data_IF_012945202043
#
_entry.id   IF_012945202043
#
_cell.length_a   1.000
_cell.length_b   1.000
_cell.length_c   1.000
_cell.angle_alpha   90.00
_cell.angle_beta   90.00
_cell.angle_gamma   90.00
#
_symmetry.space_group_name_H-M   'P 1'
#
loop_
_entity.id
_entity.type
_entity.pdbx_description
1 polymer ?
#
# COMPACT_ATOMS: atom_id res chain seq x y z
N UNK A 1 5.80 -11.11 14.46
CA UNK A 1 4.40 -12.03 14.06
C UNK A 1 3.14 -11.83 15.00
N UNK A 2 4.01 -11.44 16.29
CA UNK A 2 3.02 -11.52 17.40
C UNK A 2 2.14 -10.48 17.38
N UNK A 3 2.01 -9.37 17.56
CA UNK A 3 1.26 -8.52 17.80
C UNK A 3 0.86 -8.40 16.63
N UNK A 4 1.03 -8.55 15.51
CA UNK A 4 -0.20 -8.21 14.23
C UNK A 4 -1.37 -9.03 14.76
N UNK A 5 -1.28 -10.58 15.41
CA UNK A 5 -2.27 -11.97 15.37
C UNK A 5 -2.77 -11.23 17.09
N UNK A 6 -2.25 -10.53 17.96
CA UNK A 6 -2.99 -9.79 18.90
C UNK A 6 -3.92 -8.73 18.68
N UNK A 7 -3.32 -7.75 17.63
CA UNK A 7 -4.13 -7.20 17.57
C UNK A 7 -5.78 -7.60 16.75
N UNK A 8 -5.11 -8.29 15.66
CA UNK A 8 -6.37 -8.62 15.12
C UNK A 8 -7.58 -9.33 15.94
N UNK A 9 -6.81 -10.34 17.23
CA UNK A 9 -7.76 -10.72 17.77
C UNK A 9 -8.69 -10.07 19.17
N UNK A 10 -8.02 -9.40 19.38
CA UNK A 10 -8.94 -7.60 20.18
C UNK A 10 -9.94 -7.05 19.10
N UNK A 11 -9.72 -7.03 17.62
CA UNK A 11 -10.78 -6.71 17.14
C UNK A 11 -12.03 -7.55 16.17
N UNK A 12 -11.54 -8.63 16.25
CA UNK A 12 -12.87 -9.82 15.85
C UNK A 12 -13.57 -10.23 17.43
N UNK A 13 -12.89 -9.60 18.42
CA UNK A 13 -13.68 -9.97 19.50
C UNK A 13 -14.35 -8.68 19.68
N UNK A 14 -14.09 -7.60 19.02
CA UNK A 14 -14.99 -6.48 19.19
C UNK A 14 -14.33 -5.73 20.39
N UNK A 15 -13.03 -6.04 20.93
CA UNK A 15 -12.99 -5.54 22.08
C UNK A 15 -11.24 -4.67 22.06
N UNK A 16 -11.41 -3.44 21.29
CA UNK A 16 -10.40 -3.02 21.07
C UNK A 16 -10.58 -1.70 21.84
N UNK A 17 -9.99 -1.81 23.23
CA UNK A 17 -10.41 -0.98 24.08
C UNK A 17 -9.16 0.44 24.07
N UNK A 18 -8.97 1.66 24.55
CA UNK A 18 -8.82 3.00 24.52
C UNK A 18 -7.48 2.48 24.79
N UNK A 19 -7.17 1.72 25.70
CA UNK A 19 -5.35 1.22 26.00
C UNK A 19 -4.80 0.06 25.52
N UNK A 20 -5.18 -0.23 24.39
CA UNK A 20 -4.49 -1.70 23.42
C UNK A 20 -3.47 -0.94 22.30
N UNK A 21 -3.76 0.47 21.57
CA UNK A 21 -3.80 1.25 20.89
C UNK A 21 -2.15 1.85 21.30
N UNK A 22 -2.28 2.50 22.19
CA UNK A 22 -0.93 3.00 22.55
C UNK A 22 0.09 2.00 23.09
N UNK A 23 0.01 1.08 24.03
CA UNK A 23 0.93 -0.03 24.29
C UNK A 23 1.43 -0.72 23.26
N UNK A 24 0.43 -0.70 22.26
CA UNK A 24 1.28 -1.57 20.73
C UNK A 24 1.97 -0.48 19.96
N UNK A 25 1.74 1.38 19.93
CA UNK A 25 2.59 2.26 19.63
C UNK A 25 3.75 2.29 20.32
N UNK A 26 4.16 2.36 21.41
CA UNK A 26 5.10 2.16 22.08
C UNK A 26 6.11 1.12 22.03
N UNK A 27 5.44 -0.28 22.03
CA UNK A 27 6.18 -1.16 21.22
C UNK A 27 6.98 -1.77 20.01
N UNK A 28 6.34 -0.35 19.17
CA UNK A 28 6.90 -0.09 17.69
C UNK A 28 7.91 0.28 17.65
N UNK A 29 8.29 1.32 18.71
CA UNK A 29 9.26 1.85 18.87
C UNK A 29 9.50 3.59 17.38
N UNK A 30 8.38 3.55 17.35
CA UNK A 30 8.17 4.60 16.54
C UNK A 30 8.36 6.11 16.99
N UNK A 31 9.40 6.79 17.09
CA UNK A 31 9.30 8.76 16.47
C UNK A 31 10.63 8.77 16.53
N UNK A 32 10.41 10.08 15.92
CA UNK A 32 11.42 11.13 16.08
C UNK A 32 11.26 12.57 17.10
N UNK A 33 11.37 12.38 17.76
CA UNK A 33 11.06 12.69 19.35
C UNK A 33 11.79 14.67 19.46
N UNK A 34 10.51 15.52 19.71
CA UNK A 34 11.07 16.86 20.51
C UNK A 34 10.00 17.18 21.77
N UNK A 35 10.93 17.69 22.61
CA UNK A 35 9.95 17.10 24.43
C UNK A 35 8.76 18.70 24.13
N UNK A 36 7.61 17.83 25.05
CA UNK A 36 6.73 19.21 25.36
C UNK A 36 6.90 20.46 26.11
N UNK A 37 6.77 21.30 25.41
CA UNK A 37 7.18 22.65 26.61
C UNK A 37 5.88 23.54 27.74
N UNK A 38 4.81 22.66 27.33
CA UNK A 38 3.94 23.36 28.21
C UNK A 38 3.15 21.88 28.25
N UNK A 39 2.51 21.52 30.00
CA UNK A 39 1.55 20.98 30.18
C UNK A 39 -0.03 21.20 29.42
N UNK A 40 -0.25 19.77 29.03
CA UNK A 40 -1.74 20.04 28.63
C UNK A 40 -2.69 18.59 29.11
N UNK A 41 -4.03 18.56 29.17
CA UNK A 41 -4.90 17.82 29.86
C UNK A 41 -4.53 16.02 29.57
N UNK A 42 -4.14 16.06 28.65
CA UNK A 42 -3.87 14.82 27.94
C UNK A 42 -1.99 14.70 27.75
N UNK A 43 -1.10 15.25 28.01
CA UNK A 43 0.30 15.30 27.35
C UNK A 43 1.00 16.28 28.95
N UNK A 44 1.97 15.62 29.80
CA UNK A 44 2.72 16.68 30.85
C UNK A 44 3.92 17.45 30.07
N UNK A 45 4.37 18.76 30.42
CA UNK A 45 5.32 18.69 30.05
C UNK A 45 6.63 17.67 29.76
N UNK A 46 7.84 17.80 29.16
CA UNK A 46 8.37 16.64 29.14
C UNK A 46 8.88 15.51 27.78
N UNK A 47 6.95 15.56 27.82
CA UNK A 47 6.76 14.49 26.55
C UNK A 47 7.81 14.34 25.21
N UNK A 48 7.32 13.42 24.46
CA UNK A 48 7.90 13.24 23.07
C UNK A 48 6.82 14.07 22.59
N UNK A 49 7.29 15.04 21.64
CA UNK A 49 6.22 15.60 20.84
C UNK A 49 6.12 15.22 18.72
N UNK A 50 5.54 14.32 18.15
CA UNK A 50 5.62 14.48 16.76
C UNK A 50 5.06 15.80 16.21
N UNK A 51 6.46 16.17 15.31
CA UNK A 51 5.87 17.66 14.00
C UNK A 51 5.92 17.19 13.23
N UNK A 52 4.96 17.68 12.32
CA UNK A 52 4.48 17.83 11.06
C UNK A 52 6.21 18.31 10.09
N UNK A 53 6.27 17.85 9.26
CA UNK A 53 7.43 17.82 8.00
C UNK A 53 7.09 18.58 7.32
N UNK A 54 7.19 19.64 6.75
CA UNK A 54 7.01 20.11 5.54
C UNK A 54 7.62 19.10 4.09
N UNK A 55 6.63 18.63 3.76
CA UNK A 55 7.59 17.75 2.21
C UNK A 55 7.91 18.56 0.89
N UNK A 56 9.10 19.08 1.03
CA UNK A 56 10.07 19.60 0.21
C UNK A 56 10.60 18.78 -0.92
N UNK A 57 10.56 19.15 -2.14
CA UNK A 57 11.36 18.53 -3.15
C UNK A 57 13.02 17.09 -2.38
N UNK A 58 13.37 18.16 -1.64
CA UNK A 58 14.82 17.06 -1.30
C UNK A 58 14.15 15.84 -0.05
N UNK A 59 13.10 16.22 0.20
CA UNK A 59 12.31 15.73 1.48
C UNK A 59 11.67 14.51 0.88
N UNK A 60 10.87 14.55 -0.18
CA UNK A 60 9.84 13.72 -1.19
C UNK A 60 10.94 12.39 -1.64
N UNK A 61 12.25 13.38 -2.61
CA UNK A 61 13.25 12.64 -3.18
C UNK A 61 14.27 11.46 -2.49
N UNK A 62 14.38 11.67 -1.11
CA UNK A 62 15.00 10.61 -0.25
C UNK A 62 13.81 9.77 0.88
N UNK A 63 12.87 9.64 0.95
CA UNK A 63 11.96 9.35 0.68
C UNK A 63 11.68 8.02 0.25
N UNK A 64 11.76 8.50 -1.95
CA UNK A 64 11.57 7.40 -2.35
C UNK A 64 12.66 6.48 -2.23
N UNK A 65 13.91 7.56 -2.49
CA UNK A 65 15.18 6.65 -2.83
C UNK A 65 14.98 6.10 -1.32
N UNK A 66 15.39 6.06 -0.08
CA UNK A 66 15.39 5.05 1.26
C UNK A 66 14.82 4.71 1.93
N UNK A 67 13.41 4.80 1.14
CA UNK A 67 12.26 3.95 1.58
C UNK A 67 11.53 3.37 0.72
N UNK A 68 11.16 3.48 -0.10
CA UNK A 68 10.32 3.47 -1.73
C UNK A 68 11.49 2.13 -2.17
N UNK A 69 12.41 3.08 -2.68
CA UNK A 69 12.99 2.10 -3.99
C UNK A 69 13.57 1.25 -3.02
N UNK A 70 14.60 1.19 -2.29
CA UNK A 70 15.05 0.20 -0.81
C UNK A 70 13.87 -0.47 -0.54
N UNK A 71 12.64 -0.37 -0.27
CA UNK A 71 11.29 -1.34 0.45
C UNK A 71 11.15 -2.17 -1.54
N UNK A 72 11.19 -1.92 -2.27
CA UNK A 72 10.82 -2.26 -3.65
C UNK A 72 11.47 -3.74 -4.03
N UNK A 73 13.27 -3.05 -3.95
CA UNK A 73 14.43 -4.31 -4.26
C UNK A 73 14.23 -5.61 -3.54
N UNK A 74 13.73 -4.66 -1.99
CA UNK A 74 13.58 -6.11 -1.08
C UNK A 74 12.14 -7.09 -0.98
N UNK A 75 11.57 -6.66 -1.68
CA UNK A 75 10.02 -7.45 -1.03
C UNK A 75 9.36 -7.61 -2.25
N UNK A 76 10.07 -7.00 -3.89
CA UNK A 76 9.32 -7.09 -5.02
C UNK A 76 10.10 -8.82 -5.57
N UNK A 77 8.45 -9.81 -5.55
CA UNK A 77 8.74 -10.59 -6.18
C UNK A 77 8.44 -11.03 -7.79
N UNK A 78 9.02 -10.81 -8.99
CA UNK A 78 8.71 -11.02 -10.04
C UNK A 78 7.61 -12.13 -10.16
N UNK A 79 6.64 -11.32 -11.52
CA UNK A 79 6.28 -12.84 -12.11
C UNK A 79 6.47 -13.90 -12.95
N UNK A 80 6.39 -14.84 -12.48
CA UNK A 80 6.24 -16.41 -13.23
C UNK A 80 6.88 -15.97 -14.98
N UNK A 81 8.01 -16.47 -15.44
CA UNK A 81 8.58 -16.15 -16.76
C UNK A 81 9.28 -14.57 -17.05
N UNK A 82 8.93 -13.57 -16.12
CA UNK A 82 9.60 -12.51 -16.18
C UNK A 82 11.05 -12.45 -15.14
N UNK A 83 12.06 -12.03 -15.81
CA UNK A 83 13.14 -11.95 -15.23
C UNK A 83 13.56 -10.07 -15.16
N UNK A 84 14.06 -9.28 -14.34
CA UNK A 84 14.40 -7.96 -14.39
C UNK A 84 13.63 -6.98 -15.11
N UNK A 85 12.01 -7.21 -15.38
CA UNK A 85 11.26 -5.99 -15.51
C UNK A 85 11.64 -4.83 -15.23
N UNK A 86 10.56 -3.88 -16.16
CA UNK A 86 10.38 -2.30 -15.61
C UNK A 86 9.12 -2.04 -14.47
N UNK A 87 10.04 -1.42 -13.76
CA UNK A 87 8.83 -1.01 -12.31
C UNK A 87 8.63 0.71 -13.01
N UNK A 88 7.45 0.91 -12.47
CA UNK A 88 7.49 1.88 -12.53
C UNK A 88 6.39 2.60 -11.50
N UNK A 89 7.25 3.40 -10.70
CA UNK A 89 6.43 4.78 -9.62
C UNK A 89 5.64 5.35 -10.55
N UNK A 90 4.50 5.45 -9.78
CA UNK A 90 2.84 6.35 -10.77
C UNK A 90 3.25 7.35 -9.69
N UNK A 91 3.30 8.76 -9.78
CA UNK A 91 3.63 10.02 -8.98
C UNK A 91 2.25 11.34 -9.50
N UNK A 92 1.65 12.03 -8.88
CA UNK A 92 0.95 13.03 -9.32
C UNK A 92 1.60 14.48 -9.66
N UNK A 93 0.94 15.11 -9.99
CA UNK A 93 1.59 16.57 -10.19
C UNK A 93 2.01 17.46 -9.13
N UNK A 94 2.00 17.15 -7.92
CA UNK A 94 1.93 17.83 -6.67
C UNK A 94 3.45 18.30 -7.11
N UNK A 95 4.01 19.85 -5.59
CA UNK A 95 5.18 20.75 -6.37
C UNK A 95 5.95 19.99 -5.78
N UNK A 96 5.77 19.36 -4.69
CA UNK A 96 6.82 18.73 -3.86
C UNK A 96 7.71 17.47 -5.11
N UNK A 97 6.93 16.98 -6.04
CA UNK A 97 7.43 15.47 -6.94
C UNK A 97 8.86 15.87 -7.35
N UNK A 98 9.70 15.05 -7.39
CA UNK A 98 11.34 15.61 -8.55
C UNK A 98 10.43 14.98 -9.64
N UNK A 99 11.25 15.75 -10.37
CA UNK A 99 11.39 15.37 -11.86
C UNK A 99 11.52 13.82 -12.58
N UNK A 100 11.19 13.33 -13.69
CA UNK A 100 11.53 12.03 -14.38
C UNK A 100 12.54 11.35 -14.20
N UNK A 101 13.53 12.54 -14.59
CA UNK A 101 15.25 12.81 -14.75
C UNK A 101 15.91 13.13 -13.71
N UNK A 102 15.52 12.94 -12.55
CA UNK A 102 15.98 13.34 -11.07
C UNK A 102 17.34 12.47 -11.11
N UNK A 103 18.76 13.12 -10.99
CA UNK A 103 19.64 12.28 -11.01
C UNK A 103 19.81 11.04 -9.69
N UNK A 104 19.68 11.65 -9.14
CA UNK A 104 19.53 11.00 -7.38
C UNK A 104 18.89 9.95 -7.43
N UNK A 105 17.36 10.00 -8.15
CA UNK A 105 16.56 9.04 -8.50
C UNK A 105 16.53 8.17 -9.07
N UNK A 106 17.25 8.50 -10.60
CA UNK A 106 17.86 7.33 -11.89
C UNK A 106 18.71 6.44 -11.42
N UNK A 107 19.94 6.99 -10.73
CA UNK A 107 20.75 6.02 -10.29
C UNK A 107 20.46 5.20 -8.96
N UNK A 108 19.54 5.55 -8.21
CA UNK A 108 19.18 4.66 -7.15
C UNK A 108 18.06 3.78 -7.77
N UNK A 109 17.14 3.90 -8.97
CA UNK A 109 16.47 2.98 -9.48
C UNK A 109 16.83 2.20 -10.34
N UNK A 110 18.19 2.37 -11.01
CA UNK A 110 19.26 1.29 -11.77
C UNK A 110 20.30 0.56 -11.29
N UNK A 111 20.58 1.07 -10.14
CA UNK A 111 21.59 0.22 -9.11
C UNK A 111 21.27 -0.75 -8.77
N UNK A 112 22.54 -1.96 -9.17
CA UNK A 112 21.93 -2.90 -9.05
C UNK A 112 21.66 -4.38 -10.44
N UNK A 113 21.24 -3.59 -11.15
CA UNK A 113 20.57 -4.06 -12.86
C UNK A 113 18.85 -4.18 -13.28
N UNK A 114 18.71 -3.11 -12.02
CA UNK A 114 17.32 -2.56 -11.28
C UNK A 114 16.79 -1.28 -12.89
N UNK A 115 15.28 -1.81 -13.08
CA UNK A 115 15.34 -0.39 -13.90
C UNK A 115 13.66 -0.27 -13.45
N UNK A 116 13.74 1.08 -12.38
CA UNK A 116 12.88 1.67 -11.04
C UNK A 116 12.68 3.34 -12.28
N UNK A 117 11.55 3.35 -12.52
CA UNK A 117 11.08 4.49 -13.39
C UNK A 117 10.06 5.54 -13.14
N UNK A 118 9.97 6.68 -12.69
CA UNK A 118 8.77 7.49 -12.29
C UNK A 118 8.05 8.02 -13.30
N UNK A 119 6.59 7.58 -13.30
CA UNK A 119 5.76 8.59 -14.27
C UNK A 119 4.69 9.06 -13.86
N UNK A 120 4.71 10.65 -14.48
CA UNK A 120 3.50 11.57 -13.92
C UNK A 120 1.99 10.66 -14.33
N UNK A 121 1.19 11.06 -13.47
CA UNK A 121 0.12 10.62 -13.81
C UNK A 121 -0.71 12.08 -14.72
N UNK A 122 -2.06 11.67 -15.60
CA UNK A 122 -2.35 13.10 -16.36
C UNK A 122 -2.77 14.24 -15.14
N UNK A 123 -2.72 15.19 -15.38
CA UNK A 123 -3.23 16.52 -14.84
C UNK A 123 -4.50 16.34 -14.63
N UNK A 124 -5.44 16.54 -13.42
CA UNK A 124 -6.30 16.48 -12.66
C UNK A 124 -6.90 15.43 -12.94
N UNK A 125 -6.40 14.11 -13.03
CA UNK A 125 -7.03 12.54 -12.88
C UNK A 125 -6.88 12.20 -11.54
N UNK A 126 -7.77 12.32 -10.15
CA UNK A 126 -6.92 11.68 -9.19
C UNK A 126 -7.97 9.99 -8.71
N UNK A 127 -9.03 9.72 -10.27
CA UNK A 127 -9.08 8.69 -10.51
C UNK A 127 -8.42 7.79 -11.31
N UNK A 128 -7.18 8.21 -11.70
CA UNK A 128 -6.13 7.65 -12.59
C UNK A 128 -5.05 7.20 -11.32
N UNK A 129 -5.10 8.00 -9.98
CA UNK A 129 -4.45 7.15 -9.00
C UNK A 129 -5.01 6.23 -8.14
N UNK A 130 -4.39 4.87 -8.51
CA UNK A 130 -4.56 4.30 -7.07
C UNK A 130 -4.70 4.36 -5.76
N UNK A 131 -3.71 5.49 -5.44
CA UNK A 131 -3.75 5.96 -3.56
C UNK A 131 -5.23 6.55 -3.75
N UNK A 132 -5.63 7.61 -4.72
CA UNK A 132 -6.46 8.54 -3.81
C UNK A 132 -8.28 7.73 -4.94
N UNK A 133 -7.97 6.95 -5.75
CA UNK A 133 -9.43 6.34 -6.08
C UNK A 133 -9.75 5.39 -4.93
N UNK A 134 -8.84 4.47 -4.41
CA UNK A 134 -9.12 3.75 -3.41
C UNK A 134 -8.39 3.14 -2.11
N UNK A 135 -7.02 3.22 -2.26
CA UNK A 135 -6.32 3.26 -1.12
C UNK A 135 -6.23 3.83 0.27
N UNK A 136 -6.51 5.12 0.16
CA UNK A 136 -6.19 5.98 1.06
C UNK A 136 -8.28 5.92 1.60
N UNK A 137 -8.93 5.54 1.20
CA UNK A 137 -10.34 5.91 1.76
C UNK A 137 -10.64 4.36 2.49
N UNK A 138 -9.91 2.96 1.80
CA UNK A 138 -10.10 1.97 2.43
C UNK A 138 -9.10 2.22 3.98
N UNK A 139 -8.16 2.83 3.81
CA UNK A 139 -7.49 2.73 5.02
C UNK A 139 -8.19 4.01 5.98
N UNK A 140 -8.56 4.77 5.39
CA UNK A 140 -9.47 5.53 6.33
C UNK A 140 -10.96 5.25 7.02
N UNK A 141 -11.49 4.55 5.96
CA UNK A 141 -12.78 3.83 6.93
C UNK A 141 -12.55 2.86 7.93
N UNK A 142 -11.73 2.00 7.56
CA UNK A 142 -10.87 1.03 9.00
C UNK A 142 -10.09 2.29 10.10
N UNK A 143 -9.74 3.19 9.67
CA UNK A 143 -9.27 4.04 10.90
C UNK A 143 -10.13 4.96 11.67
N UNK A 144 -11.47 4.82 10.72
CA UNK A 144 -12.30 5.52 11.54
C UNK A 144 -12.92 4.43 12.32
N UNK A 145 -13.06 3.65 12.27
CA UNK A 145 -13.55 2.38 13.52
C UNK A 145 -12.74 2.51 14.96
N UNK A 146 -11.63 3.48 14.59
CA UNK A 146 -10.65 3.40 15.80
C UNK A 146 -10.46 4.93 16.43
N UNK A 147 -11.35 4.93 17.56
CA UNK A 147 -11.03 6.13 18.38
C UNK A 147 -9.79 6.62 18.63
N UNK A 148 -9.35 7.67 18.15
CA UNK A 148 -8.12 8.17 17.83
C UNK A 148 -8.34 9.68 18.98
N UNK A 149 -7.57 10.27 19.88
CA UNK A 149 -7.31 11.39 20.85
C UNK A 149 -5.89 11.77 20.81
N UNK A 150 -4.96 11.20 20.02
CA UNK A 150 -3.41 11.90 20.02
C UNK A 150 -2.96 11.28 18.48
N UNK A 151 -1.78 12.56 18.58
CA UNK A 151 -1.08 11.84 17.01
C UNK A 151 -0.61 10.70 16.99
N UNK A 152 0.10 9.91 18.24
CA UNK A 152 0.49 8.28 18.31
C UNK A 152 -0.97 7.66 17.77
N UNK A 153 -2.02 7.62 18.71
CA UNK A 153 -3.02 6.87 18.71
C UNK A 153 -3.42 7.18 16.81
N UNK A 154 -3.52 8.01 16.27
CA UNK A 154 -3.49 8.26 14.93
C UNK A 154 -2.17 7.42 14.15
N UNK A 155 -1.36 7.40 14.18
CA UNK A 155 -0.45 6.39 13.63
C UNK A 155 -0.38 5.38 13.61
N UNK A 156 -0.59 4.84 15.12
CA UNK A 156 -0.92 3.45 14.92
C UNK A 156 -1.99 2.99 14.61
N UNK A 157 -3.57 3.91 14.92
CA UNK A 157 -4.54 3.35 13.88
C UNK A 157 -4.39 3.03 12.48
N UNK A 158 -3.81 4.05 11.40
CA UNK A 158 -3.36 3.57 10.61
C UNK A 158 -2.61 2.38 9.97
N UNK A 159 -1.20 2.34 10.59
CA UNK A 159 -0.99 0.93 10.44
C UNK A 159 -1.25 0.02 10.80
N UNK A 160 -2.46 -0.33 11.76
CA UNK A 160 -3.44 -0.94 12.15
C UNK A 160 -4.37 -1.22 11.25
N UNK A 161 -4.92 -0.25 10.95
CA UNK A 161 -5.60 -0.19 9.27
C UNK A 161 -4.86 -0.78 8.38
N UNK A 162 -3.79 -0.39 7.98
CA UNK A 162 -3.04 -1.06 6.35
C UNK A 162 -2.68 -2.40 6.39
N UNK A 163 -2.24 -3.19 8.02
CA UNK A 163 -2.02 -4.58 7.93
C UNK A 163 -2.85 -5.08 8.04
N UNK A 164 -4.82 -4.51 8.07
CA UNK A 164 -5.50 -5.07 8.45
C UNK A 164 -6.55 -5.23 7.16
N UNK A 165 -5.59 -4.69 6.27
CA UNK A 165 -6.32 -4.08 4.62
C UNK A 165 -6.23 -5.87 3.61
N UNK A 166 -7.10 -6.14 3.73
CA UNK A 166 -7.79 -7.35 2.84
C UNK A 166 -6.98 -6.90 1.19
N UNK A 167 -5.58 -8.30 1.04
CA UNK A 167 -5.59 -7.80 -0.51
C UNK A 167 -6.58 -7.80 -1.54
N UNK A 168 -7.61 -9.04 -1.54
CA UNK A 168 -9.21 -8.37 -2.09
C UNK A 168 -9.45 -7.15 -1.98
N UNK A 169 -9.52 -6.21 -1.79
CA UNK A 169 -10.07 -5.30 -1.03
C UNK A 169 -9.13 -4.12 -2.54
N UNK A 170 -8.00 -4.38 -1.85
CA UNK A 170 -6.63 -3.63 -2.66
C UNK A 170 -6.77 -4.02 -4.33
N UNK A 171 -7.22 -5.55 -4.58
CA UNK A 171 -7.44 -5.95 -5.77
C UNK A 171 -8.94 -5.31 -6.64
N UNK A 172 -9.19 -4.76 -5.75
CA UNK A 172 -10.85 -4.45 -6.54
C UNK A 172 -10.15 -2.89 -6.90
N UNK A 173 -9.83 -1.98 -5.96
CA UNK A 173 -9.24 -0.63 -6.58
C UNK A 173 -8.63 -1.10 -7.61
N UNK A 174 -7.76 -1.68 -7.80
CA UNK A 174 -6.73 -1.99 -8.97
C UNK A 174 -7.84 -1.96 -10.30
N UNK A 175 -9.07 -2.97 -10.29
CA UNK A 175 -9.77 -3.73 -10.72
C UNK A 175 -10.99 -2.60 -11.29
N UNK A 176 -11.50 -1.13 -10.92
CA UNK A 176 -11.75 -0.35 -10.99
C UNK A 176 -11.17 0.63 -11.52
N UNK A 177 -9.93 1.25 -11.04
CA UNK A 177 -8.95 1.76 -12.27
C UNK A 177 -8.83 1.30 -13.34
N UNK A 178 -8.71 -0.29 -13.81
CA UNK A 178 -8.65 -0.42 -14.79
C UNK A 178 -10.12 -0.31 -15.70
N UNK A 179 -11.02 -0.47 -15.25
CA UNK A 179 -12.01 -0.30 -16.01
C UNK A 179 -12.20 1.34 -16.07
N UNK A 180 -11.65 2.02 -14.96
CA UNK A 180 -11.95 3.68 -15.18
C UNK A 180 -10.73 4.02 -16.45
N UNK A 181 -9.40 3.63 -16.88
CA UNK A 181 -8.69 3.36 -17.60
C UNK A 181 -9.55 3.38 -19.20
N UNK A 182 -10.43 2.15 -18.87
CA UNK A 182 -11.00 1.91 -20.42
C UNK A 182 -12.41 2.58 -21.18
N UNK A 183 -13.16 3.51 -20.19
CA UNK A 183 -13.85 4.65 -20.18
C UNK A 183 -13.31 5.47 -20.35
N UNK A 184 -12.28 6.34 -20.20
CA UNK A 184 -11.34 7.36 -20.46
C UNK A 184 -10.92 7.31 -21.87
N UNK A 185 -10.66 6.11 -22.38
CA UNK A 185 -10.09 5.87 -23.49
C UNK A 185 -11.37 5.63 -24.46
N UNK A 186 -12.53 5.43 -24.18
CA UNK A 186 -14.00 5.40 -25.30
C UNK A 186 -14.28 6.88 -25.21
N UNK A 187 -13.86 7.56 -24.20
CA UNK A 187 -14.55 8.97 -24.09
C UNK A 187 -13.31 9.94 -24.94
N UNK A 188 -12.52 9.33 -24.86
CA UNK A 188 -10.90 10.16 -26.02
C UNK A 188 -10.38 10.91 -24.74
N UNK A 189 -10.21 10.65 -24.15
CA UNK A 189 -9.69 11.64 -22.35
C UNK A 189 -10.30 12.25 -21.81
N UNK A 190 -11.90 12.35 -22.20
CA UNK A 190 -12.51 13.48 -21.23
C UNK A 190 -12.86 13.17 -20.23
N UNK A 191 -12.64 13.82 -19.11
CA UNK A 191 -13.30 13.53 -17.71
C UNK A 191 -14.62 13.59 -17.13
N UNK A 192 -15.68 13.65 -18.83
CA UNK A 192 -17.00 13.45 -18.61
C UNK A 192 -17.87 12.35 -18.73
N UNK A 193 -17.49 11.29 -17.47
CA UNK A 193 -17.80 9.72 -17.28
C UNK A 193 -17.97 9.10 -15.92
N UNK A 194 -19.32 8.34 -16.09
CA UNK A 194 -19.09 7.86 -14.63
C UNK A 194 -18.50 7.05 -14.02
N UNK A 195 -18.35 6.62 -13.20
CA UNK A 195 -17.22 5.39 -12.53
C UNK A 195 -18.04 4.12 -12.75
N UNK A 196 -17.41 3.38 -13.67
CA UNK A 196 -17.95 1.94 -13.93
C UNK A 196 -17.49 1.29 -12.89
N UNK A 197 -19.32 0.45 -12.42
CA UNK A 197 -19.21 -0.64 -11.45
C UNK A 197 -18.71 -1.73 -12.44
N UNK A 198 -18.87 -2.45 -11.46
CA UNK A 198 -18.78 -4.65 -11.91
C UNK A 198 -19.63 -4.76 -12.16
N UNK A 199 -19.66 -4.86 -13.78
CA UNK A 199 -20.67 -5.55 -14.43
C UNK A 199 -21.15 -7.06 -14.33
N UNK A 200 -19.90 -7.85 -14.04
CA UNK A 200 -19.86 -9.26 -14.09
C UNK A 200 -18.96 -9.86 -13.42
N UNK A 201 -19.61 -10.80 -11.86
CA UNK A 201 -18.46 -11.22 -11.19
C UNK A 201 -17.41 -11.96 -11.95
N UNK A 202 -17.45 -12.96 -12.69
CA UNK A 202 -16.73 -13.72 -13.63
C UNK A 202 -15.61 -13.09 -13.74
N UNK A 203 -15.38 -11.52 -14.36
CA UNK A 203 -13.99 -11.38 -15.06
C UNK A 203 -13.35 -10.65 -13.91
N UNK A 204 -14.15 -10.16 -11.98
CA UNK A 204 -13.28 -10.05 -11.18
C UNK A 204 -12.59 -11.61 -10.35
N UNK A 205 -13.49 -12.08 -10.47
CA UNK A 205 -12.83 -13.81 -10.01
C UNK A 205 -11.93 -14.49 -10.73
N UNK A 206 -12.13 -13.94 -12.12
CA UNK A 206 -10.31 -14.75 -12.99
C UNK A 206 -9.46 -13.71 -12.77
N UNK A 207 -9.85 -12.27 -12.38
CA UNK A 207 -8.46 -11.19 -11.98
C UNK A 207 -8.13 -12.04 -10.44
N UNK A 208 -8.83 -12.14 -9.38
CA UNK A 208 -8.44 -12.20 -8.28
C UNK A 208 -7.95 -13.81 -8.20
N UNK A 209 -8.38 -15.06 -8.99
CA UNK A 209 -7.26 -15.89 -9.40
C UNK A 209 -5.69 -15.97 -10.05
N UNK A 210 -5.19 -15.35 -10.90
CA UNK A 210 -4.41 -14.70 -11.73
C UNK A 210 -3.75 -13.46 -10.56
N UNK A 211 -3.85 -13.23 -9.29
CA UNK A 211 -3.72 -12.02 -8.68
C UNK A 211 -2.98 -13.51 -7.34
N UNK A 212 -4.19 -14.30 -6.69
CA UNK A 212 -3.67 -15.47 -6.40
C UNK A 212 -2.25 -15.73 -6.39
N UNK A 213 -2.02 -16.13 -7.99
CA UNK A 213 -0.90 -16.58 -8.32
C UNK A 213 0.30 -16.00 -8.12
N UNK A 214 0.46 -14.86 -8.17
CA UNK A 214 1.22 -13.63 -7.88
C UNK A 214 1.48 -13.61 -6.05
N UNK A 215 0.77 -14.06 -6.01
CA UNK A 215 1.10 -13.75 -4.01
C UNK A 215 1.07 -15.79 -3.39
N UNK A 216 0.73 -16.26 -4.00
CA UNK A 216 1.21 -18.01 -3.25
C UNK A 216 2.05 -18.49 -3.70
N UNK A 217 2.53 -18.06 -4.68
CA UNK A 217 3.98 -18.83 -5.02
C UNK A 217 5.15 -18.92 -4.02
N UNK A 218 4.91 -18.95 -2.70
CA UNK A 218 5.90 -18.76 -1.81
C UNK A 218 5.79 -20.08 -1.76
N UNK A 219 4.55 -21.42 -1.22
CA UNK A 219 4.88 -22.48 -0.71
C UNK A 219 4.15 -23.44 -1.62
N UNK A 220 3.98 -23.82 -2.57
CA UNK A 220 3.11 -24.40 -3.43
C UNK A 220 4.05 -25.48 -4.55
N UNK A 221 5.34 -26.18 -4.15
CA UNK A 221 5.97 -26.94 -5.12
C UNK A 221 5.51 -28.10 -4.91
N UNK A 222 5.27 -28.30 -3.83
CA UNK A 222 5.00 -29.58 -3.11
C UNK A 222 3.23 -30.48 -3.54
N UNK A 223 2.64 -29.19 -3.92
CA UNK A 223 1.07 -29.29 -4.26
C UNK A 223 0.73 -29.83 -5.36
N UNK A 224 1.64 -28.75 -6.78
CA UNK A 224 1.66 -29.30 -7.95
C UNK A 224 2.59 -30.51 -7.91
N UNK A 225 3.50 -30.86 -7.44
CA UNK A 225 4.41 -32.44 -7.91
C UNK A 225 2.76 -33.46 -6.69
N UNK A 226 2.00 -33.06 -6.02
CA UNK A 226 0.88 -33.90 -5.66
C UNK A 226 -0.43 -34.16 -7.07
N UNK A 227 -0.30 -32.90 -7.40
CA UNK A 227 -1.20 -32.43 -8.73
C UNK A 227 -0.75 -33.40 -9.72
N UNK A 228 0.30 -33.45 -10.58
CA UNK A 228 1.08 -34.20 -11.12
C UNK A 228 0.95 -35.30 -11.33
N UNK A 229 1.58 -36.28 -10.01
CA UNK A 229 1.09 -37.81 -9.19
C UNK A 229 0.05 -38.21 -9.66
N UNK A 230 -1.26 -37.56 -8.92
CA UNK A 230 -2.90 -37.80 -9.14
C UNK A 230 -3.11 -37.66 -10.78
N UNK A 231 -2.17 -37.85 -11.55
CA UNK A 231 -2.50 -37.32 -13.11
C UNK A 231 -2.03 -38.67 -14.05
N UNK A 232 -1.15 -39.44 -13.14
CA UNK A 232 -0.46 -40.45 -14.15
C UNK A 232 -0.70 -41.80 -12.95
N UNK A 233 -2.08 -42.14 -12.76
CA UNK A 233 -1.99 -44.06 -12.52
C UNK A 233 -3.45 -43.97 -13.15
N UNK A 234 -3.82 -44.05 -14.32
CA UNK A 234 -4.96 -45.08 -14.74
C UNK A 234 -4.42 -45.11 -16.85
N UNK A 235 -3.03 -46.20 -16.75
CA UNK A 235 -3.02 -46.71 -18.06
C UNK A 235 -2.43 -48.28 -17.30
N UNK A 236 -3.43 -48.89 -16.46
CA UNK A 236 -3.84 -50.14 -17.30
C UNK A 236 -4.70 -50.81 -16.26
#
# INVERSE_FOLDING_TARGET
>A
MDVVKRLQQYINLGKLSRGAINLTAVAMGINRNTVALGKSRNRPAGSEVLKSVVVTKDVYRRILIDKVVLAIKSKWTWPLGVDGGDIVIQQDNARPHIGLDDAEFVTAGEEGGWTIRIQNQPAQSPDLNVLDLGFFNLIQSLQQTLECRSMEELIAAVRCSYLMLSPTKLEKTFLTLRRIILVVIAAKGCNRYKIPRSASPAEDELALSLMNVRLEEKDRLEDVANMLSSLNMDEQ
#
